data_IF_563275282999
#
_entry.id   IF_563275282999
#
_cell.length_a   1.000
_cell.length_b   1.000
_cell.length_c   1.000
_cell.angle_alpha   90.00
_cell.angle_beta   90.00
_cell.angle_gamma   90.00
#
_symmetry.space_group_name_H-M   'P 1'
#
loop_
_entity.id
_entity.type
_entity.pdbx_description
1 polymer ?
#
# COMPACT_ATOMS: atom_id res chain seq x y z
N UNK A 1 -41.01 -45.76 76.50
CA UNK A 1 -40.00 -44.73 77.71
C UNK A 1 -38.99 -44.58 75.84
N UNK A 2 -38.25 -46.35 75.90
CA UNK A 2 -37.28 -46.29 74.91
C UNK A 2 -37.89 -45.82 73.97
N UNK A 3 -38.85 -46.29 72.61
CA UNK A 3 -39.18 -45.49 71.60
C UNK A 3 -38.90 -43.82 71.87
N UNK A 4 -39.95 -43.05 72.63
CA UNK A 4 -40.14 -41.66 72.27
C UNK A 4 -37.89 -40.92 72.15
N UNK A 5 -37.76 -42.05 73.25
CA UNK A 5 -35.76 -41.68 73.02
C UNK A 5 -35.01 -41.42 71.43
N UNK A 6 -35.30 -42.77 71.01
CA UNK A 6 -35.43 -43.41 69.48
C UNK A 6 -35.42 -41.99 68.81
N UNK A 7 -36.86 -41.75 68.75
CA UNK A 7 -37.49 -41.12 67.56
C UNK A 7 -36.43 -39.48 68.22
N UNK A 8 -36.38 -38.86 69.10
CA UNK A 8 -35.48 -38.00 69.58
C UNK A 8 -34.48 -37.79 68.45
N UNK A 9 -33.69 -38.97 69.31
CA UNK A 9 -32.26 -38.81 68.63
C UNK A 9 -32.18 -39.30 66.83
N UNK A 10 -33.02 -39.72 66.29
CA UNK A 10 -33.23 -39.73 65.01
C UNK A 10 -33.34 -38.48 64.34
N UNK A 11 -34.75 -37.73 64.88
CA UNK A 11 -34.85 -36.10 64.79
C UNK A 11 -33.16 -34.87 64.68
N UNK A 12 -32.55 -36.13 65.75
CA UNK A 12 -31.08 -35.13 66.42
C UNK A 12 -30.38 -35.34 64.91
N UNK A 13 -30.13 -36.35 64.66
CA UNK A 13 -29.33 -36.68 63.35
C UNK A 13 -29.66 -36.52 62.19
N UNK A 14 -31.10 -36.33 61.65
CA UNK A 14 -31.51 -35.77 60.63
C UNK A 14 -31.24 -34.18 60.22
N UNK A 15 -31.26 -33.65 61.54
CA UNK A 15 -31.64 -32.10 61.25
C UNK A 15 -29.54 -31.78 61.28
N UNK A 16 -28.81 -32.37 61.75
CA UNK A 16 -27.29 -32.35 61.98
C UNK A 16 -26.42 -32.96 60.64
N UNK A 17 -27.49 -33.90 59.46
CA UNK A 17 -27.35 -34.59 58.27
C UNK A 17 -27.37 -33.07 57.90
N UNK A 18 -28.75 -32.44 57.64
CA UNK A 18 -29.14 -31.84 57.10
C UNK A 18 -28.46 -29.98 57.03
N UNK A 19 -27.69 -29.76 58.50
CA UNK A 19 -27.05 -28.71 58.57
C UNK A 19 -25.65 -29.30 57.63
N UNK A 20 -25.11 -29.97 58.01
CA UNK A 20 -24.03 -30.53 57.21
C UNK A 20 -23.39 -30.69 55.64
N UNK A 21 -25.59 -30.87 55.22
CA UNK A 21 -25.47 -30.95 53.61
C UNK A 21 -25.93 -29.06 53.31
N UNK A 22 -26.53 -28.37 53.86
CA UNK A 22 -26.46 -26.45 53.65
C UNK A 22 -25.07 -26.07 53.63
N UNK A 23 -24.25 -26.40 54.75
CA UNK A 23 -22.74 -25.85 54.56
C UNK A 23 -21.65 -26.76 53.24
N UNK A 24 -22.10 -27.92 53.06
CA UNK A 24 -21.27 -28.41 51.82
C UNK A 24 -21.94 -27.94 50.44
N UNK A 25 -23.44 -27.52 50.40
CA UNK A 25 -23.65 -26.63 49.36
C UNK A 25 -22.80 -25.21 49.54
N UNK A 26 -23.19 -24.74 50.09
CA UNK A 26 -22.84 -23.49 50.51
C UNK A 26 -20.72 -23.42 49.97
N UNK A 27 -20.60 -24.18 50.65
CA UNK A 27 -18.48 -24.66 50.23
C UNK A 27 -18.45 -24.81 48.30
N UNK A 28 -19.58 -25.57 48.00
CA UNK A 28 -19.62 -25.19 46.88
C UNK A 28 -19.75 -24.13 45.88
N UNK A 29 -20.73 -23.48 46.47
CA UNK A 29 -21.40 -22.12 46.07
C UNK A 29 -20.44 -21.42 45.92
N UNK A 30 -19.52 -21.08 47.03
CA UNK A 30 -18.62 -20.11 46.92
C UNK A 30 -17.23 -20.52 46.60
N UNK A 31 -17.28 -21.85 46.29
CA UNK A 31 -15.94 -22.13 45.49
C UNK A 31 -16.01 -21.97 43.85
N UNK A 32 -17.20 -21.79 43.55
CA UNK A 32 -17.49 -21.71 42.13
C UNK A 32 -17.84 -20.36 41.98
N UNK A 33 -17.74 -19.70 42.86
CA UNK A 33 -18.36 -17.86 42.76
C UNK A 33 -16.58 -17.81 42.30
N UNK A 34 -15.70 -17.68 43.58
CA UNK A 34 -14.15 -17.91 43.57
C UNK A 34 -13.30 -18.26 41.93
N UNK A 35 -13.54 -19.23 41.47
CA UNK A 35 -13.10 -20.00 40.63
C UNK A 35 -13.65 -18.83 39.13
N UNK A 36 -15.09 -18.36 39.31
CA UNK A 36 -15.65 -17.45 38.23
C UNK A 36 -14.91 -16.15 38.48
N UNK A 37 -14.33 -15.51 39.98
CA UNK A 37 -13.83 -14.34 39.95
C UNK A 37 -12.49 -14.61 39.28
N UNK A 38 -11.65 -15.47 39.05
CA UNK A 38 -10.20 -15.71 39.37
C UNK A 38 -10.33 -15.37 37.75
N UNK A 39 -10.99 -16.82 37.10
CA UNK A 39 -11.42 -16.60 35.81
C UNK A 39 -11.52 -14.97 34.85
N UNK A 40 -12.25 -14.58 35.90
CA UNK A 40 -12.63 -12.74 35.07
C UNK A 40 -11.84 -11.90 35.04
N UNK A 41 -11.16 -12.09 36.36
CA UNK A 41 -9.60 -11.26 36.70
C UNK A 41 -8.29 -11.70 35.36
N UNK A 42 -8.29 -12.87 35.25
CA UNK A 42 -7.65 -13.94 34.36
C UNK A 42 -8.11 -13.15 32.54
N UNK A 43 -9.34 -13.47 32.31
CA UNK A 43 -9.35 -12.97 31.15
C UNK A 43 -8.89 -11.59 31.05
N UNK A 44 -9.57 -10.06 31.98
CA UNK A 44 -9.31 -8.92 31.45
C UNK A 44 -8.01 -8.78 31.44
N UNK A 45 -7.03 -9.55 32.18
CA UNK A 45 -5.61 -9.23 32.16
C UNK A 45 -5.07 -9.71 30.83
N UNK A 46 -5.42 -10.84 30.20
CA UNK A 46 -5.15 -11.36 28.97
C UNK A 46 -5.91 -10.44 27.87
N UNK A 47 -6.57 -9.96 28.13
CA UNK A 47 -7.12 -8.59 26.99
C UNK A 47 -6.77 -7.28 27.04
N UNK A 48 -6.06 -7.08 27.95
CA UNK A 48 -5.27 -5.32 28.57
C UNK A 48 -3.51 -5.89 28.14
N UNK A 49 -3.38 -6.80 28.16
CA UNK A 49 -2.43 -7.38 27.54
C UNK A 49 -2.16 -7.10 25.95
N UNK A 50 -3.39 -8.41 25.28
CA UNK A 50 -3.82 -7.96 24.08
C UNK A 50 -3.23 -6.66 24.08
N UNK A 51 -4.10 -5.51 24.22
CA UNK A 51 -4.36 -4.39 24.00
C UNK A 51 -3.10 -3.67 23.42
N UNK A 52 -2.13 -3.72 24.94
CA UNK A 52 -1.18 -3.16 25.01
C UNK A 52 0.12 -3.51 23.76
N UNK A 53 -0.23 -4.64 23.58
CA UNK A 53 0.55 -5.21 22.21
C UNK A 53 0.41 -4.40 21.40
N UNK A 54 -0.44 -4.66 20.95
CA UNK A 54 -1.45 -3.94 19.46
C UNK A 54 -1.62 -2.50 19.58
N UNK A 55 -1.24 -1.31 20.61
CA UNK A 55 -0.91 -0.38 20.54
C UNK A 55 0.66 -0.07 20.32
N UNK A 56 1.27 -1.18 21.09
CA UNK A 56 2.99 -0.77 20.60
C UNK A 56 3.10 -1.31 19.39
N UNK A 57 3.11 -2.46 18.71
CA UNK A 57 3.01 -2.92 17.62
C UNK A 57 2.32 -1.30 16.42
N UNK A 58 1.35 -0.78 16.69
CA UNK A 58 0.76 0.35 15.75
C UNK A 58 1.88 1.15 16.25
N UNK A 59 2.37 1.83 17.21
CA UNK A 59 3.38 2.66 17.45
C UNK A 59 4.37 2.28 16.70
N UNK A 60 5.00 1.15 16.75
CA UNK A 60 6.02 0.40 16.35
C UNK A 60 6.03 1.19 14.33
N UNK A 61 5.08 0.59 14.09
CA UNK A 61 4.77 0.42 13.02
C UNK A 61 4.62 2.21 11.77
N UNK A 62 4.22 3.03 12.98
CA UNK A 62 4.18 4.23 12.40
C UNK A 62 5.78 4.68 12.43
N UNK A 63 6.28 4.92 13.81
CA UNK A 63 7.44 5.00 13.53
C UNK A 63 8.45 4.84 12.72
N UNK A 64 8.53 2.93 12.23
CA UNK A 64 8.88 2.69 11.18
C UNK A 64 8.31 3.51 9.84
N UNK A 65 7.50 3.82 9.81
CA UNK A 65 7.11 4.84 8.87
C UNK A 65 7.70 6.20 8.41
N UNK A 66 7.47 6.90 9.68
CA UNK A 66 8.04 8.16 10.03
C UNK A 66 9.80 7.78 9.51
N UNK A 67 10.57 7.15 9.87
CA UNK A 67 11.88 6.98 9.68
C UNK A 67 12.38 6.88 8.36
N UNK A 68 11.54 6.09 7.35
CA UNK A 68 11.52 5.93 6.15
C UNK A 68 11.68 7.14 5.88
N UNK A 69 10.12 8.20 5.78
CA UNK A 69 10.13 8.84 5.52
C UNK A 69 11.06 10.20 5.61
N UNK A 70 11.71 9.96 6.57
CA UNK A 70 12.64 11.07 7.19
C UNK A 70 14.05 10.48 6.54
N UNK A 71 14.33 9.55 5.77
CA UNK A 71 15.43 8.63 5.48
C UNK A 71 15.34 9.51 3.91
N UNK A 72 14.12 8.92 3.42
CA UNK A 72 14.08 9.26 2.05
C UNK A 72 14.01 11.12 1.53
N UNK A 73 13.36 11.54 3.08
CA UNK A 73 13.98 12.77 2.92
C UNK A 73 15.02 13.69 2.94
N UNK A 74 16.12 12.97 3.42
CA UNK A 74 17.08 13.24 3.75
C UNK A 74 18.13 12.84 2.67
N UNK A 75 17.80 11.66 2.39
CA UNK A 75 18.31 11.53 1.19
C UNK A 75 18.29 12.27 -0.42
N UNK A 76 17.13 12.61 -0.35
CA UNK A 76 16.78 13.45 -1.44
C UNK A 76 17.20 14.87 -1.66
N UNK A 77 17.37 15.40 -0.09
CA UNK A 77 17.99 16.74 0.23
C UNK A 77 19.24 16.89 -0.09
N UNK A 78 20.19 15.64 0.23
CA UNK A 78 21.66 15.48 -0.17
C UNK A 78 21.82 15.28 -2.06
N UNK A 79 20.97 14.86 -2.24
CA UNK A 79 20.72 14.53 -3.78
C UNK A 79 20.41 15.90 -4.53
N UNK A 80 19.92 16.56 -3.75
CA UNK A 80 19.39 18.51 -4.53
C UNK A 80 20.73 18.74 -4.39
N UNK A 81 21.30 18.90 -3.15
CA UNK A 81 22.78 19.47 -2.42
C UNK A 81 23.90 18.60 -3.75
N UNK A 82 24.27 17.78 -3.59
CA UNK A 82 25.25 17.42 -4.71
C UNK A 82 24.64 17.44 -6.61
N UNK A 83 23.23 17.95 -7.08
CA UNK A 83 22.75 18.00 -7.85
C UNK A 83 23.72 19.29 -8.70
N UNK A 84 23.25 20.40 -7.59
CA UNK A 84 23.69 21.71 -7.30
C UNK A 84 25.48 21.64 -7.86
N UNK A 85 26.00 20.52 -7.51
CA UNK A 85 27.17 20.93 -7.32
C UNK A 85 28.22 20.06 -8.77
N UNK A 86 26.97 19.18 -9.58
CA UNK A 86 27.58 18.51 -10.68
C UNK A 86 27.94 19.73 -12.00
N UNK A 87 29.15 19.83 -12.34
CA UNK A 87 29.12 20.62 -13.77
C UNK A 87 28.19 20.12 -14.48
N UNK A 88 27.98 20.72 -14.94
CA UNK A 88 26.98 21.38 -16.14
C UNK A 88 27.92 20.00 -17.27
N UNK A 89 27.13 19.39 -17.92
CA UNK A 89 26.93 18.25 -18.68
C UNK A 89 28.22 19.26 -19.45
N UNK A 90 28.99 19.49 -20.36
CA UNK A 90 29.78 19.72 -21.83
C UNK A 90 28.96 18.89 -22.58
N UNK A 91 28.10 19.66 -23.92
CA UNK A 91 27.11 19.09 -24.64
C UNK A 91 28.29 18.24 -25.63
N UNK A 92 29.27 16.91 -25.20
CA UNK A 92 30.27 16.12 -26.25
C UNK A 92 29.13 15.21 -27.56
N UNK A 93 27.57 15.93 -28.19
CA UNK A 93 27.11 15.53 -28.65
C UNK A 93 27.69 15.78 -30.45
N UNK A 94 28.89 15.52 -30.53
CA UNK A 94 29.96 15.39 -31.36
C UNK A 94 29.16 13.93 -32.67
N UNK A 95 28.19 14.41 -33.52
CA UNK A 95 27.95 13.74 -34.44
C UNK A 95 28.08 13.76 -35.77
N UNK A 96 28.53 12.90 -36.61
CA UNK A 96 29.19 12.94 -38.67
C UNK A 96 27.73 13.36 -39.41
N UNK A 97 27.18 14.06 -39.53
CA UNK A 97 26.04 14.11 -40.28
C UNK A 97 27.30 14.55 -41.83
N UNK A 98 26.73 13.92 -42.97
CA UNK A 98 26.71 14.30 -44.13
C UNK A 98 28.49 14.31 -44.47
N UNK A 99 29.08 13.64 -43.85
CA UNK A 99 30.99 13.95 -43.81
C UNK A 99 31.14 15.27 -43.02
N UNK A 100 30.50 15.97 -42.29
CA UNK A 100 30.68 17.20 -41.42
C UNK A 100 30.58 16.40 -40.25
N UNK A 101 31.87 17.16 -39.04
CA UNK A 101 31.65 17.51 -37.42
C UNK A 101 30.36 18.16 -37.08
N UNK A 102 29.18 17.49 -36.48
CA UNK A 102 27.94 18.60 -36.22
C UNK A 102 27.84 18.40 -34.67
N UNK A 103 28.21 19.45 -33.84
CA UNK A 103 27.54 19.34 -32.25
C UNK A 103 26.60 18.78 -31.82
N UNK A 104 25.55 18.52 -32.65
CA UNK A 104 24.32 17.80 -32.16
C UNK A 104 23.64 17.16 -33.01
N UNK A 105 23.50 15.95 -32.49
CA UNK A 105 22.46 14.91 -32.90
C UNK A 105 20.94 14.82 -33.64
N UNK A 106 21.11 15.49 -34.94
CA UNK A 106 19.78 16.15 -35.02
C UNK A 106 18.89 13.76 -35.64
N UNK A 107 17.32 14.07 -35.94
CA UNK A 107 17.09 12.96 -36.31
C UNK A 107 17.37 12.80 -37.41
N UNK A 108 18.05 13.13 -38.14
CA UNK A 108 18.61 12.93 -39.54
C UNK A 108 20.15 12.33 -39.34
N UNK A 109 20.71 12.86 -38.54
CA UNK A 109 21.92 11.91 -38.09
C UNK A 109 22.18 10.12 -37.75
N UNK A 110 21.35 9.84 -37.82
CA UNK A 110 21.00 8.41 -37.61
C UNK A 110 20.62 7.93 -38.90
N UNK A 111 21.39 7.15 -39.79
CA UNK A 111 21.05 6.21 -40.82
C UNK A 111 19.53 5.27 -40.20
N UNK A 112 18.76 5.69 -41.91
CA UNK A 112 17.41 4.21 -41.60
C UNK A 112 17.81 3.15 -40.99
N UNK A 113 17.00 2.45 -40.08
CA UNK A 113 17.66 1.25 -39.64
C UNK A 113 17.13 0.16 -40.13
N UNK A 114 18.36 -0.73 -40.51
CA UNK A 114 18.18 -1.64 -41.76
C UNK A 114 17.22 -2.94 -41.58
N UNK A 115 16.74 -3.00 -40.71
CA UNK A 115 15.55 -3.20 -39.56
C UNK A 115 14.43 -3.32 -38.93
N UNK A 116 13.21 -2.61 -39.22
CA UNK A 116 12.19 -2.13 -38.62
C UNK A 116 11.13 -3.68 -38.20
N UNK A 117 11.02 -3.59 -36.93
CA UNK A 117 10.09 -5.03 -36.41
C UNK A 117 9.07 -4.94 -36.39
N UNK A 118 8.09 -5.67 -37.82
CA UNK A 118 7.18 -5.63 -38.44
C UNK A 118 6.05 -5.74 -38.00
N UNK A 119 6.03 -6.05 -36.27
CA UNK A 119 5.26 -6.39 -35.59
C UNK A 119 5.07 -5.45 -34.55
N UNK A 120 4.25 -4.17 -34.58
CA UNK A 120 4.18 -3.28 -33.40
C UNK A 120 4.23 -3.50 -32.22
N UNK A 121 4.77 -2.70 -31.45
CA UNK A 121 4.94 -3.60 -29.84
C UNK A 121 3.29 -3.38 -29.60
N UNK A 122 2.66 -4.56 -29.42
CA UNK A 122 1.08 -4.51 -29.33
C UNK A 122 1.39 -4.15 -28.10
N UNK A 123 0.20 -2.95 -27.62
CA UNK A 123 -0.12 -2.86 -26.39
C UNK A 123 0.02 -4.36 -25.01
N UNK A 124 0.76 -3.92 -24.34
CA UNK A 124 1.00 -5.06 -23.53
C UNK A 124 -0.73 -5.21 -23.06
N UNK A 125 -1.59 -6.43 -23.35
CA UNK A 125 -2.85 -6.22 -22.78
C UNK A 125 -2.96 -6.28 -20.84
N UNK A 126 -3.42 -5.63 -20.58
CA UNK A 126 -3.52 -5.68 -19.00
C UNK A 126 -4.66 -6.01 -18.88
N UNK A 127 -4.16 -7.13 -17.61
CA UNK A 127 -4.87 -8.09 -17.36
C UNK A 127 -6.52 -7.65 -17.00
N UNK A 128 -8.20 -7.39 -16.91
CA UNK A 128 -8.88 -7.06 -16.69
C UNK A 128 -8.97 -6.97 -14.99
N UNK A 129 -9.25 -5.70 -14.56
CA UNK A 129 -9.02 -5.70 -12.91
C UNK A 129 -10.44 -6.72 -12.42
N UNK A 130 -9.56 -7.32 -11.46
CA UNK A 130 -10.44 -8.43 -10.97
C UNK A 130 -12.12 -7.79 -10.15
N UNK A 131 -12.99 -9.01 -11.16
CA UNK A 131 -14.25 -8.87 -10.67
C UNK A 131 -14.36 -8.67 -9.21
N UNK A 132 -14.54 -7.19 -8.39
CA UNK A 132 -14.97 -7.10 -6.87
C UNK A 132 -16.32 -7.87 -7.51
N UNK A 133 -16.65 -9.07 -6.46
CA UNK A 133 -18.17 -9.59 -6.47
C UNK A 133 -18.74 -8.83 -5.19
N UNK A 134 -19.11 -7.94 -5.81
CA UNK A 134 -20.16 -6.98 -5.68
C UNK A 134 -21.97 -7.56 -5.81
N UNK A 135 -22.00 -8.04 -4.62
CA UNK A 135 -23.86 -7.80 -4.24
C UNK A 135 -24.43 -6.78 -4.88
N UNK A 136 -25.34 -6.83 -5.91
CA UNK A 136 -26.57 -5.82 -6.35
C UNK A 136 -26.38 -4.42 -6.07
N UNK A 137 -25.97 -3.69 -6.73
CA UNK A 137 -26.09 -2.49 -7.32
C UNK A 137 -27.47 -2.14 -7.70
N UNK A 138 -28.66 -2.45 -6.85
CA UNK A 138 -29.70 -1.54 -7.09
C UNK A 138 -29.49 0.38 -6.78
N UNK A 139 -28.89 1.01 -7.38
CA UNK A 139 -28.47 2.69 -7.61
C UNK A 139 -28.35 2.92 -8.00
N UNK A 140 -29.11 3.96 -8.97
CA UNK A 140 -29.00 4.80 -10.34
C UNK A 140 -27.19 6.10 -9.90
N UNK A 141 -25.99 5.15 -10.98
CA UNK A 141 -25.40 6.38 -10.42
C UNK A 141 -25.45 7.72 -11.90
N UNK A 142 -25.43 8.53 -11.49
CA UNK A 142 -24.74 9.59 -12.35
C UNK A 142 -23.68 9.00 -13.39
N UNK A 143 -23.33 8.98 -14.34
CA UNK A 143 -22.53 8.98 -14.97
C UNK A 143 -21.91 10.65 -14.96
N UNK A 144 -20.48 10.12 -14.66
CA UNK A 144 -19.13 11.39 -14.78
C UNK A 144 -18.86 11.13 -16.07
N UNK A 145 -18.52 12.36 -17.00
CA UNK A 145 -18.25 12.22 -18.01
C UNK A 145 -16.21 11.91 -17.96
N UNK A 146 -15.96 10.49 -17.95
CA UNK A 146 -14.48 9.94 -18.51
C UNK A 146 -14.10 11.01 -19.19
N UNK A 147 -13.54 11.97 -19.20
CA UNK A 147 -12.16 12.47 -19.84
C UNK A 147 -10.85 11.48 -20.38
N UNK A 148 -11.61 10.73 -21.06
CA UNK A 148 -9.88 10.13 -21.81
C UNK A 148 -9.87 11.01 -23.15
N UNK A 149 -9.21 11.77 -23.01
CA UNK A 149 -8.55 12.49 -24.67
C UNK A 149 -7.60 10.91 -25.14
N UNK A 150 -8.55 10.46 -25.84
CA UNK A 150 -8.23 9.66 -26.64
C UNK A 150 -6.68 10.61 -27.19
N UNK A 151 -5.63 9.99 -27.60
CA UNK A 151 -4.44 10.56 -28.47
C UNK A 151 -4.65 10.77 -29.80
N UNK A 152 -4.97 12.04 -30.22
CA UNK A 152 -5.24 13.16 -31.19
C UNK A 152 -4.09 12.58 -32.24
N UNK A 153 -4.14 11.22 -33.25
CA UNK A 153 -3.35 11.44 -33.81
C UNK A 153 -2.93 12.53 -35.06
N UNK A 154 -2.06 12.86 -35.13
CA UNK A 154 -1.53 14.68 -35.64
C UNK A 154 -1.39 13.79 -36.91
N UNK A 155 -2.16 14.42 -38.20
CA UNK A 155 -1.35 14.23 -39.62
C UNK A 155 -0.41 14.29 -39.53
N UNK A 156 0.31 13.20 -40.51
CA UNK A 156 2.27 12.91 -40.53
C UNK A 156 2.36 14.08 -41.66
N UNK A 157 2.97 15.58 -41.37
CA UNK A 157 3.54 16.43 -41.77
C UNK A 157 4.30 15.42 -43.03
N UNK A 158 4.17 15.82 -44.55
CA UNK A 158 4.59 15.61 -45.37
C UNK A 158 5.67 16.56 -45.85
N UNK A 159 6.82 16.03 -45.52
CA UNK A 159 8.03 17.08 -45.35
C UNK A 159 8.94 17.25 -47.08
N UNK A 160 7.96 17.84 -47.55
CA UNK A 160 8.27 18.25 -48.90
C UNK A 160 9.82 18.95 -49.05
N UNK A 161 10.80 18.27 -49.80
CA UNK A 161 12.67 18.61 -50.37
C UNK A 161 12.34 20.22 -50.82
N UNK A 162 12.90 20.48 -49.78
CA UNK A 162 12.91 22.48 -50.32
C UNK A 162 14.11 22.70 -51.64
N UNK A 163 14.10 21.95 -52.87
CA UNK A 163 14.85 22.03 -53.95
C UNK A 163 15.29 24.10 -54.31
N UNK A 164 16.51 24.35 -53.55
CA UNK A 164 17.02 25.60 -53.53
C UNK A 164 18.13 25.29 -54.79
N UNK A 165 17.98 25.35 -56.49
CA UNK A 165 18.63 25.85 -57.27
C UNK A 165 18.37 27.25 -57.24
N UNK A 166 19.45 28.62 -57.05
CA UNK A 166 19.99 29.58 -57.85
C UNK A 166 20.91 30.19 -57.69
N UNK A 167 21.87 30.54 -58.53
CA UNK A 167 23.50 30.46 -58.38
C UNK A 167 23.61 32.50 -58.29
N UNK A 168 24.50 32.77 -57.65
CA UNK A 168 25.45 34.11 -57.54
C UNK A 168 24.56 35.18 -57.18
N UNK A 169 25.26 36.86 -56.66
CA UNK A 169 26.44 36.89 -56.87
C UNK A 169 26.86 38.54 -56.74
N UNK A 170 27.59 38.96 -56.28
CA UNK A 170 27.27 40.51 -56.11
C UNK A 170 28.17 40.77 -54.88
N UNK A 171 29.71 41.33 -54.98
CA UNK A 171 30.30 42.10 -54.07
C UNK A 171 29.86 43.68 -54.22
N UNK A 172 30.30 44.77 -53.30
CA UNK A 172 30.26 46.46 -53.76
C UNK A 172 29.56 46.96 -52.60
N UNK A 173 29.54 47.31 -51.55
CA UNK A 173 29.47 48.28 -50.74
C UNK A 173 30.57 49.55 -50.53
N UNK A 174 30.69 50.54 -51.15
CA UNK A 174 31.23 51.74 -50.86
C UNK A 174 30.80 52.63 -49.18
#
# INVERSE_FOLDING_TARGET
>A
MKERKEKEQKLLREKQEKEVEEQERRMIEEKSRERYREWLRKKRDEEQERKRRQKEEEERRLAEQKEKKEKAERMFSEWLEQAKNKPRPTLSSYGYVNGKLTGYYDGSSYPAPGFCNPIPWKPIPMPPPPKENVRNPSGKKKKRPVSHQLYRSSPSMVCKPKDNLHVGGGMFRR
#
